data_IF_486146782604
#
_entry.id   IF_486146782604
#
_cell.length_a   1.000
_cell.length_b   1.000
_cell.length_c   1.000
_cell.angle_alpha   90.00
_cell.angle_beta   90.00
_cell.angle_gamma   90.00
#
_symmetry.space_group_name_H-M   'P 1'
#
loop_
_entity.id
_entity.type
_entity.pdbx_description
1 polymer ?
#
# COMPACT_ATOMS: atom_id res chain seq x y z
N UNK A 1 -1.64 -15.03 -6.89
CA UNK A 1 -0.79 -14.49 -6.26
C UNK A 1 0.38 -15.60 -5.35
N UNK A 2 1.23 -15.36 -5.63
CA UNK A 2 2.32 -15.58 -4.91
C UNK A 2 3.74 -15.05 -3.67
N UNK A 3 2.65 -13.87 -3.61
CA UNK A 3 2.66 -13.38 -2.78
C UNK A 3 1.90 -12.80 -1.56
N UNK A 4 2.71 -12.72 -0.05
CA UNK A 4 2.28 -12.69 1.20
C UNK A 4 2.28 -11.38 1.31
N UNK A 5 1.02 -10.19 1.68
CA UNK A 5 1.48 -8.54 2.15
C UNK A 5 0.99 -8.22 2.92
N UNK A 6 1.53 -7.48 4.02
CA UNK A 6 1.98 -7.28 5.36
C UNK A 6 2.30 -5.52 5.46
N UNK A 7 0.96 -5.52 5.81
CA UNK A 7 0.78 -3.67 6.63
C UNK A 7 1.86 -3.89 8.34
N UNK A 8 1.43 -2.55 7.73
CA UNK A 8 2.24 -2.06 9.34
C UNK A 8 1.12 -0.75 10.32
N UNK A 9 0.36 -0.80 9.80
CA UNK A 9 -0.45 0.60 9.63
C UNK A 9 -0.19 1.50 11.17
N UNK A 10 -0.26 0.93 11.99
CA UNK A 10 -0.34 1.36 13.80
C UNK A 10 1.24 1.70 13.74
N UNK A 11 2.46 1.39 13.30
CA UNK A 11 4.21 1.79 13.89
C UNK A 11 3.99 3.14 13.87
N UNK A 12 4.29 3.26 14.89
CA UNK A 12 5.39 4.79 15.16
C UNK A 12 6.46 5.21 14.41
N UNK A 13 7.11 4.35 13.51
CA UNK A 13 7.96 5.02 12.49
C UNK A 13 7.43 5.05 11.31
N UNK A 14 7.10 6.28 10.42
CA UNK A 14 6.63 7.03 9.30
C UNK A 14 7.05 5.93 8.45
N UNK A 15 8.62 5.73 8.02
CA UNK A 15 8.99 4.67 6.76
C UNK A 15 8.40 3.32 7.15
N UNK A 16 7.92 3.00 8.43
CA UNK A 16 7.44 1.67 8.36
C UNK A 16 6.14 1.50 7.79
N UNK A 17 5.28 2.37 8.76
CA UNK A 17 3.78 2.67 8.42
C UNK A 17 3.27 2.97 7.48
N UNK A 18 4.53 3.43 6.16
CA UNK A 18 3.79 4.04 5.11
C UNK A 18 4.42 3.40 4.13
N UNK A 19 4.99 1.95 4.14
CA UNK A 19 5.50 0.65 3.39
C UNK A 19 4.50 -0.59 3.39
N UNK A 20 4.83 -1.51 2.54
CA UNK A 20 4.33 -2.56 2.78
C UNK A 20 5.48 -3.57 2.99
N UNK A 21 5.18 -4.61 3.54
CA UNK A 21 6.71 -5.74 3.67
C UNK A 21 5.91 -6.94 2.28
N UNK A 22 6.72 -7.28 1.37
CA UNK A 22 6.03 -8.71 0.48
C UNK A 22 6.83 -9.34 0.33
N UNK A 23 6.64 -10.71 1.05
CA UNK A 23 7.17 -12.13 0.84
C UNK A 23 6.73 -13.32 -0.40
N UNK A 24 7.45 -13.80 -0.90
CA UNK A 24 7.23 -15.02 -1.58
C UNK A 24 7.26 -16.22 -1.05
N UNK A 25 5.93 -16.50 -1.30
CA UNK A 25 5.39 -17.67 -0.79
C UNK A 25 6.07 -19.01 -0.88
N UNK A 26 6.70 -19.09 -2.12
CA UNK A 26 7.61 -20.07 -2.78
C UNK A 26 9.01 -20.41 -2.07
N UNK A 27 9.10 -19.01 -1.32
CA UNK A 27 10.66 -19.03 -1.02
C UNK A 27 10.74 -17.88 0.45
N UNK A 28 10.08 -18.32 1.61
CA UNK A 28 9.98 -17.48 2.44
C UNK A 28 11.06 -17.39 3.26
N UNK A 29 12.48 -17.92 2.81
CA UNK A 29 13.90 -17.95 3.44
C UNK A 29 14.30 -16.89 3.12
N UNK A 30 14.06 -16.35 1.80
CA UNK A 30 14.49 -14.92 0.98
C UNK A 30 14.57 -13.91 2.05
N UNK A 31 13.29 -13.88 2.53
CA UNK A 31 12.42 -13.02 3.41
C UNK A 31 11.50 -12.11 2.77
N UNK A 32 11.97 -10.76 3.19
CA UNK A 32 10.56 -9.74 2.58
C UNK A 32 11.47 -9.03 1.30
N UNK A 33 10.76 -8.06 0.48
CA UNK A 33 10.89 -6.45 0.32
C UNK A 33 10.40 -5.61 0.42
N UNK A 34 10.28 -4.38 0.55
CA UNK A 34 9.29 -2.87 1.07
C UNK A 34 9.28 -2.32 0.28
N UNK A 35 7.82 -2.13 -0.01
CA UNK A 35 7.08 -0.47 -1.19
C UNK A 35 6.48 0.13 -0.44
N UNK A 36 7.14 1.28 -1.02
CA UNK A 36 7.20 2.39 -0.56
C UNK A 36 5.75 3.02 -1.17
N UNK A 37 4.70 2.32 -1.04
CA UNK A 37 3.20 2.63 -1.08
C UNK A 37 2.94 3.72 -0.71
N UNK A 38 3.05 4.82 0.28
CA UNK A 38 2.47 6.20 0.67
C UNK A 38 3.31 6.88 -0.27
N UNK A 39 4.63 6.59 -0.76
CA UNK A 39 5.72 7.58 -1.46
C UNK A 39 4.50 7.21 -3.31
N UNK A 40 4.87 6.57 -3.65
CA UNK A 40 3.79 5.88 -4.91
C UNK A 40 2.59 6.97 -5.07
N UNK A 41 1.94 7.30 -3.59
CA UNK A 41 0.36 7.85 -3.74
C UNK A 41 0.73 9.67 -3.67
N UNK A 42 2.67 10.08 -3.78
CA UNK A 42 2.23 11.62 -4.23
C UNK A 42 1.85 12.63 -3.07
N UNK A 43 1.29 12.35 -2.11
CA UNK A 43 0.10 13.41 -1.52
C UNK A 43 1.24 14.56 -0.36
N UNK A 44 0.71 15.03 -0.28
CA UNK A 44 1.36 16.44 0.27
C UNK A 44 1.78 15.87 1.88
N UNK A 45 1.94 17.11 2.87
CA UNK A 45 2.06 17.08 4.37
C UNK A 45 1.13 16.04 4.98
N UNK A 46 1.00 15.33 6.18
CA UNK A 46 0.33 15.14 6.85
C UNK A 46 0.46 13.23 7.24
N UNK A 47 -0.26 12.48 7.81
CA UNK A 47 -0.07 11.27 8.33
C UNK A 47 -0.45 9.98 7.11
N UNK A 48 0.04 9.37 6.89
CA UNK A 48 -0.38 8.72 5.66
C UNK A 48 0.06 6.88 5.64
N UNK A 49 -0.49 6.68 7.10
CA UNK A 49 -0.86 5.10 6.98
C UNK A 49 -1.39 4.38 5.77
N UNK A 50 -0.82 3.21 5.39
CA UNK A 50 -0.89 2.16 4.76
C UNK A 50 -1.29 1.20 5.11
N UNK A 51 -2.97 1.03 4.77
CA UNK A 51 -3.64 -0.35 5.42
C UNK A 51 -4.34 -0.97 4.47
N UNK A 52 -4.31 -1.99 4.78
CA UNK A 52 -5.73 -3.37 4.14
C UNK A 52 -5.08 -3.63 2.55
N UNK A 53 -4.55 -4.50 2.24
CA UNK A 53 -4.55 -5.00 0.80
C UNK A 53 -5.65 -5.58 0.64
N UNK A 54 -6.07 -5.58 -0.53
CA UNK A 54 -7.26 -6.13 -1.21
C UNK A 54 -7.28 -6.40 -2.56
N UNK A 55 -7.29 -7.21 -2.75
CA UNK A 55 -7.21 -7.66 -4.24
C UNK A 55 -8.73 -7.62 -5.17
N UNK A 56 -8.35 -7.47 -6.28
CA UNK A 56 -9.70 -7.73 -7.53
C UNK A 56 -9.82 -9.03 -7.94
N UNK A 57 -11.05 -9.27 -8.23
CA UNK A 57 -11.40 -10.27 -8.54
C UNK A 57 -10.61 -11.77 -9.41
N UNK A 58 -9.71 -10.38 -10.30
CA UNK A 58 -8.85 -11.36 -11.25
C UNK A 58 -7.57 -12.17 -10.52
N UNK A 59 -7.07 -11.67 -9.22
CA UNK A 59 -6.14 -12.13 -8.22
C UNK A 59 -4.89 -11.19 -9.05
N UNK A 60 -4.87 -10.68 -9.75
CA UNK A 60 -3.89 -9.61 -10.67
C UNK A 60 -3.67 -8.07 -10.28
N UNK A 61 -4.21 -7.64 -9.55
CA UNK A 61 -4.06 -6.23 -8.33
C UNK A 61 -4.39 -6.46 -7.05
N UNK A 62 -3.86 -5.76 -6.24
CA UNK A 62 -3.68 -5.24 -4.78
C UNK A 62 -3.81 -4.18 -4.41
N UNK A 63 -4.56 -3.84 -4.38
CA UNK A 63 -5.42 -2.41 -3.74
C UNK A 63 -4.71 -2.03 -1.90
N UNK A 64 -4.04 -0.98 -1.51
CA UNK A 64 -3.99 -0.42 -0.65
C UNK A 64 -4.25 1.04 -0.45
N UNK A 65 -5.32 1.15 0.52
CA UNK A 65 -5.40 2.77 1.67
C UNK A 65 -4.53 3.31 2.03
N UNK A 66 -3.97 4.43 1.36
CA UNK A 66 -3.00 5.29 2.04
C UNK A 66 -3.91 6.79 3.21
N UNK A 67 -4.28 5.86 4.19
CA UNK A 67 -5.12 6.63 4.91
C UNK A 67 -4.51 7.54 5.41
N UNK A 68 -5.27 9.25 5.34
CA UNK A 68 -4.83 10.07 5.93
C UNK A 68 -5.06 10.84 6.79
N UNK A 69 -5.54 12.01 7.87
CA UNK A 69 -6.51 12.97 8.26
C UNK A 69 -7.69 13.45 7.21
N UNK A 70 -8.64 13.64 8.03
CA UNK A 70 -10.32 13.88 7.46
C UNK A 70 -9.65 15.34 6.21
N UNK A 71 -9.15 16.01 6.90
CA UNK A 71 -8.38 17.59 6.40
C UNK A 71 -7.16 17.02 5.10
N UNK A 72 -6.61 16.01 5.42
CA UNK A 72 -5.45 15.76 4.63
C UNK A 72 -6.00 15.08 3.30
N UNK A 73 -5.32 15.40 2.19
CA UNK A 73 -5.24 13.86 0.96
C UNK A 73 -5.44 12.61 1.62
N UNK A 74 -5.92 11.46 0.97
CA UNK A 74 -5.66 10.28 0.66
C UNK A 74 -5.62 10.02 -0.30
N UNK A 75 -5.36 8.53 -0.71
CA UNK A 75 -4.94 7.68 -1.76
C UNK A 75 -5.56 6.26 -1.61
N UNK A 76 -6.05 5.62 -2.53
CA UNK A 76 -5.85 4.35 -2.63
C UNK A 76 -4.82 3.57 -3.91
N UNK A 77 -3.75 3.21 -3.62
CA UNK A 77 -2.40 2.82 -4.61
C UNK A 77 -2.92 1.46 -5.42
N UNK A 78 -3.25 1.31 -6.16
CA UNK A 78 -2.56 -0.26 -6.81
C UNK A 78 -1.87 -0.83 -7.39
N UNK A 79 -1.51 -1.80 -7.05
CA UNK A 79 -0.26 -2.22 -7.40
C UNK A 79 -0.12 -3.29 -8.38
N UNK A 80 0.30 -3.70 -9.28
CA UNK A 80 0.51 -4.97 -9.95
C UNK A 80 1.02 -6.19 -8.87
N UNK A 81 0.30 -7.19 -9.15
CA UNK A 81 0.74 -8.97 -7.95
C UNK A 81 1.76 -9.45 -8.70
N UNK A 82 1.89 -9.63 -10.01
CA UNK A 82 3.28 -10.14 -10.58
C UNK A 82 4.53 -9.15 -10.64
N UNK A 83 4.31 -8.21 -11.29
CA UNK A 83 5.66 -7.36 -11.07
C UNK A 83 6.00 -6.25 -9.21
N UNK A 84 5.12 -6.62 -8.68
CA UNK A 84 5.03 -5.72 -7.53
C UNK A 84 5.50 -4.17 -7.72
N UNK A 85 5.16 -3.70 -8.87
CA UNK A 85 5.15 -2.55 -9.47
C UNK A 85 3.80 -1.38 -9.74
N UNK A 86 4.33 -0.19 -9.38
CA UNK A 86 3.15 0.66 -9.08
C UNK A 86 2.42 0.71 -10.44
N UNK A 87 0.86 0.07 -10.37
CA UNK A 87 -0.09 0.61 -11.19
C UNK A 87 -0.99 1.83 -11.75
N UNK A 88 -1.53 2.00 -10.60
CA UNK A 88 -2.61 3.25 -10.26
C UNK A 88 -2.29 4.01 -9.30
N UNK A 89 -2.66 5.08 -9.17
CA UNK A 89 -3.22 5.57 -7.63
C UNK A 89 -4.56 6.14 -7.86
N UNK A 90 -5.39 6.42 -7.42
CA UNK A 90 -6.99 6.67 -7.33
C UNK A 90 -6.79 8.07 -6.53
N UNK A 91 -6.90 9.28 -6.57
CA UNK A 91 -7.51 10.12 -5.90
C UNK A 91 -8.31 10.81 -6.45
N UNK A 92 -8.88 12.24 -5.28
CA UNK A 92 -9.69 12.64 -5.86
C UNK A 92 -10.30 13.82 -3.79
N UNK A 93 -11.20 14.34 -4.36
CA UNK A 93 -12.25 15.01 -3.57
C UNK A 93 -12.95 14.45 -2.42
N UNK A 94 -12.94 13.46 -3.22
CA UNK A 94 -14.41 12.31 -2.98
C UNK A 94 -13.57 11.50 -1.74
N UNK A 95 -12.10 10.89 -1.68
CA UNK A 95 -11.26 9.83 -1.36
C UNK A 95 -10.96 10.66 -0.22
N UNK A 96 -11.66 10.22 0.94
CA UNK A 96 -11.88 10.81 2.33
C UNK A 96 -11.63 9.73 3.49
N UNK A 97 -10.50 9.54 4.12
CA UNK A 97 -9.92 8.85 4.33
C UNK A 97 -10.58 7.18 4.62
N UNK A 98 -10.09 7.04 3.60
CA UNK A 98 -10.30 6.02 2.42
C UNK A 98 -10.09 4.15 3.70
#
# INVERSE_FOLDING_TARGET
SRNLWVDTPLNPVSAISQSVAVFNIDDLDAGYEVLPIAEWAELGEGVKRVVHPEYNQYGDEIWFSVWSGKEEESAIVVVDDRTRQLKHVIKGPRIVTP
#
